data_IF_202855961963
#
_entry.id   IF_202855961963
#
_cell.length_a   1.000
_cell.length_b   1.000
_cell.length_c   1.000
_cell.angle_alpha   90.00
_cell.angle_beta   90.00
_cell.angle_gamma   90.00
#
_symmetry.space_group_name_H-M   'P 1'
#
loop_
_entity.id
_entity.type
_entity.pdbx_description
1 polymer ?
#
# COMPACT_ATOMS: atom_id res chain seq x y z
N UNK A 1 -3.55 11.42 9.69
CA UNK A 1 -4.96 11.40 9.41
C UNK A 1 -3.99 10.09 8.74
N UNK A 2 -4.01 8.78 9.05
CA UNK A 2 -2.93 7.48 8.56
C UNK A 2 -3.08 6.62 7.33
N UNK A 3 -2.49 6.72 6.29
CA UNK A 3 -2.57 6.22 4.95
C UNK A 3 -2.01 7.44 3.84
N UNK A 4 -1.20 8.65 3.63
CA UNK A 4 -1.45 9.26 3.66
C UNK A 4 0.26 8.59 2.44
N UNK A 5 0.65 7.35 2.03
CA UNK A 5 1.65 6.97 1.52
C UNK A 5 0.91 7.17 -0.10
N UNK A 6 1.45 7.45 -1.21
CA UNK A 6 1.30 7.80 -2.61
C UNK A 6 1.03 5.77 -3.04
N UNK A 7 1.14 4.92 -2.34
CA UNK A 7 1.79 3.31 -2.89
C UNK A 7 0.87 2.85 -1.86
N UNK A 8 0.65 1.83 -2.97
CA UNK A 8 -0.59 0.97 -2.11
C UNK A 8 0.29 -1.27 -2.33
N UNK A 9 0.06 -1.98 -1.40
CA UNK A 9 0.73 -3.27 -2.16
C UNK A 9 -0.19 -4.24 -1.97
N UNK A 10 -1.05 -5.78 -2.50
CA UNK A 10 -1.65 -6.86 -2.49
C UNK A 10 -1.60 -7.17 -1.16
N UNK A 11 -0.26 -7.25 -0.29
CA UNK A 11 0.41 -7.86 0.49
C UNK A 11 0.99 -7.09 1.88
N UNK A 12 0.59 -7.42 2.71
CA UNK A 12 1.39 -6.58 4.05
C UNK A 12 3.00 -7.20 4.38
N UNK A 13 3.17 -8.74 3.95
CA UNK A 13 4.46 -9.12 3.89
C UNK A 13 5.07 -8.46 2.79
N UNK A 14 4.30 -7.75 1.96
CA UNK A 14 5.90 -7.07 0.71
C UNK A 14 5.74 -5.44 1.27
N UNK A 15 5.35 -5.37 2.42
CA UNK A 15 5.61 -3.96 2.55
C UNK A 15 7.01 -3.87 3.74
N UNK A 16 7.43 -2.70 3.01
CA UNK A 16 9.07 -2.66 4.01
C UNK A 16 9.09 -2.74 5.59
N UNK A 17 9.94 -3.39 6.19
CA UNK A 17 9.80 -3.27 7.59
C UNK A 17 10.22 -2.01 8.06
N UNK A 18 10.48 -1.39 7.72
CA UNK A 18 10.18 0.05 8.09
C UNK A 18 9.58 1.57 7.91
N UNK A 19 8.38 0.46 7.63
CA UNK A 19 6.69 1.12 7.01
C UNK A 19 6.33 1.42 8.59
N UNK A 20 6.02 2.37 9.13
CA UNK A 20 4.66 2.39 10.08
C UNK A 20 3.64 1.62 10.15
N UNK A 21 3.59 0.29 10.51
CA UNK A 21 1.90 -0.25 10.15
C UNK A 21 0.83 0.24 10.98
N UNK A 22 0.83 0.77 11.27
CA UNK A 22 -0.03 1.92 12.47
C UNK A 22 -0.84 3.30 10.76
N UNK A 23 0.09 3.20 10.16
CA UNK A 23 -0.44 3.59 8.82
C UNK A 23 -0.75 3.21 8.14
N UNK A 24 -1.25 1.75 7.70
CA UNK A 24 -1.11 0.95 7.00
C UNK A 24 -2.84 1.07 6.86
N UNK A 25 -3.76 1.25 5.87
CA UNK A 25 -5.38 1.09 5.75
C UNK A 25 -5.56 0.34 4.52
N UNK A 26 -6.09 -0.96 5.44
CA UNK A 26 -6.92 -1.65 4.04
C UNK A 26 -7.76 -1.67 3.11
N UNK A 27 -7.45 -1.62 2.29
CA UNK A 27 -8.99 -1.06 1.40
C UNK A 27 -8.64 -1.30 -0.01
N UNK A 28 -9.51 -1.51 -0.90
CA UNK A 28 -9.98 -2.06 -2.36
C UNK A 28 -9.08 -1.27 -3.37
N UNK A 29 -8.50 -1.69 -4.58
CA UNK A 29 -7.51 -1.48 -4.99
C UNK A 29 -8.56 -0.06 -5.85
N UNK A 30 -9.62 -0.19 -6.31
CA UNK A 30 -10.24 0.69 -6.83
C UNK A 30 -10.29 1.94 -6.11
N UNK A 31 -10.35 1.95 -4.48
CA UNK A 31 -10.38 2.45 -3.60
C UNK A 31 -9.01 3.84 -3.75
N UNK A 32 -7.69 2.17 -3.53
CA UNK A 32 -6.45 2.89 -3.84
C UNK A 32 -6.41 3.77 -5.16
N UNK A 33 -6.43 3.23 -6.10
CA UNK A 33 -6.99 4.04 -7.49
C UNK A 33 -7.50 5.19 -7.41
N UNK A 34 -8.46 5.32 -6.75
CA UNK A 34 -9.28 6.60 -6.92
C UNK A 34 -8.75 7.45 -5.96
N UNK A 35 -8.24 7.14 -5.24
CA UNK A 35 -7.34 8.08 -3.88
C UNK A 35 -5.88 8.63 -4.64
N UNK A 36 -5.17 7.97 -6.18
CA UNK A 36 -4.04 8.32 -6.68
C UNK A 36 -3.48 7.90 -6.41
N UNK A 37 -3.65 6.60 -5.84
CA UNK A 37 -2.46 5.85 -5.20
C UNK A 37 -1.77 4.67 -6.33
N UNK A 38 -0.54 4.67 -6.08
CA UNK A 38 0.26 3.55 -7.71
C UNK A 38 0.59 2.46 -7.17
N UNK A 39 0.40 1.51 -7.85
CA UNK A 39 1.28 -0.31 -7.17
C UNK A 39 2.40 -0.02 -6.81
N UNK A 40 2.90 -0.10 -5.60
CA UNK A 40 4.48 -0.82 -5.61
C UNK A 40 5.12 -2.05 -6.89
N UNK A 41 5.88 -0.86 -7.47
CA UNK A 41 6.95 -1.90 -8.44
C UNK A 41 7.61 -2.88 -7.85
N UNK A 42 7.50 -3.22 -6.56
CA UNK A 42 8.26 -4.02 -5.23
C UNK A 42 7.60 -5.05 -4.87
N UNK A 43 6.02 -5.68 -5.74
CA UNK A 43 5.91 -6.69 -5.58
C UNK A 43 6.25 -7.33 -6.23
N UNK A 44 7.13 -8.22 -6.34
CA UNK A 44 7.99 -8.89 -7.08
C UNK A 44 7.01 -10.40 -6.90
N UNK A 45 6.17 -10.64 -8.11
CA UNK A 45 5.41 -12.17 -8.37
C UNK A 45 6.17 -12.86 -7.48
N UNK A 46 6.11 -13.82 -6.74
CA UNK A 46 6.78 -14.58 -6.26
C UNK A 46 5.93 -16.28 -6.54
#
# INVERSE_FOLDING_TARGET
>A
MSGNSDVYWYRIENIPSNTNFNNVVKMSEQTAISRGKHHSEKEKYN
#
